data_IF_049833971384
#
_entry.id   IF_049833971384
#
_cell.length_a   1.000
_cell.length_b   1.000
_cell.length_c   1.000
_cell.angle_alpha   90.00
_cell.angle_beta   90.00
_cell.angle_gamma   90.00
#
_symmetry.space_group_name_H-M   'P 1'
#
loop_
_entity.id
_entity.type
_entity.pdbx_description
1 polymer ?
#
# COMPACT_ATOMS: atom_id res chain seq x y z
N UNK A 1 -14.36 8.15 -2.55
CA UNK A 1 -14.05 7.40 -1.27
C UNK A 1 -15.23 6.72 -0.73
N UNK A 2 -15.20 5.59 -0.86
CA UNK A 2 -15.89 4.69 0.12
C UNK A 2 -15.93 5.20 1.49
N UNK A 3 -16.87 5.61 2.17
CA UNK A 3 -16.44 5.43 3.76
C UNK A 3 -16.92 4.79 4.36
N UNK A 4 -15.63 3.36 4.50
CA UNK A 4 -16.01 1.76 4.84
C UNK A 4 -15.53 2.37 6.39
N UNK A 5 -16.21 2.93 7.09
CA UNK A 5 -16.09 2.70 8.56
C UNK A 5 -17.15 1.97 9.37
N UNK A 6 -17.56 0.64 8.09
CA UNK A 6 -18.29 -0.31 8.92
C UNK A 6 -18.21 -1.63 7.76
N UNK A 7 -18.10 -2.78 8.73
CA UNK A 7 -18.20 -4.09 7.94
C UNK A 7 -19.39 -4.33 6.78
N UNK A 8 -19.28 -4.15 5.51
CA UNK A 8 -20.78 -3.86 4.42
C UNK A 8 -21.54 -5.26 4.72
N UNK A 9 -22.57 -4.83 4.19
CA UNK A 9 -23.66 -6.11 4.48
C UNK A 9 -22.74 -7.28 3.67
N UNK A 10 -22.84 -8.37 3.75
CA UNK A 10 -22.65 -9.47 3.49
C UNK A 10 -23.91 -10.88 3.60
N UNK A 11 -23.84 -11.23 2.58
CA UNK A 11 -24.67 -12.65 2.64
C UNK A 11 -25.83 -12.45 3.79
N UNK A 12 -26.85 -11.03 3.43
CA UNK A 12 -28.03 -10.52 3.92
C UNK A 12 -27.62 -10.31 5.10
N UNK A 13 -26.40 -10.31 5.51
CA UNK A 13 -26.31 -9.78 7.06
C UNK A 13 -26.42 -7.89 7.03
N UNK A 14 -27.26 -7.24 7.65
CA UNK A 14 -27.13 -5.68 7.83
C UNK A 14 -25.45 -5.33 7.66
N UNK A 15 -25.11 -4.08 7.40
CA UNK A 15 -24.22 -3.42 7.78
C UNK A 15 -23.46 -3.33 9.00
N UNK A 16 -22.68 -3.51 9.50
CA UNK A 16 -22.21 -2.94 11.05
C UNK A 16 -21.23 -2.42 11.41
N UNK A 17 -21.05 -1.07 12.37
CA UNK A 17 -20.18 -0.94 12.83
C UNK A 17 -19.31 -1.93 13.11
N UNK A 18 -18.07 -0.77 13.30
CA UNK A 18 -16.76 -2.10 13.80
C UNK A 18 -15.79 -2.78 13.04
N UNK A 19 -15.05 -3.56 13.53
CA UNK A 19 -14.17 -4.43 12.60
C UNK A 19 -12.38 -4.33 13.93
N UNK A 20 -11.88 -4.64 13.13
CA UNK A 20 -10.14 -4.16 13.77
C UNK A 20 -10.02 -2.56 13.39
N UNK A 21 -9.51 -2.34 14.63
CA UNK A 21 -8.58 -0.53 14.18
C UNK A 21 -7.07 -1.07 14.40
N UNK A 22 -6.34 0.32 13.78
CA UNK A 22 -4.92 0.11 14.40
C UNK A 22 -4.38 -0.32 15.64
N UNK A 23 -5.22 0.08 16.58
CA UNK A 23 -4.82 -0.19 18.48
C UNK A 23 -5.00 -1.77 18.46
N UNK A 24 -5.49 -2.37 17.69
CA UNK A 24 -5.71 -4.29 17.92
C UNK A 24 -4.41 -4.36 17.54
N UNK A 25 -4.46 -4.85 15.99
CA UNK A 25 -3.14 -4.59 14.91
C UNK A 25 -2.20 -6.19 15.46
N UNK A 26 -1.63 -5.02 16.18
CA UNK A 26 -0.17 -5.38 16.70
C UNK A 26 -0.58 -6.37 17.96
N UNK A 27 -1.23 -6.24 18.80
CA UNK A 27 -2.01 -7.22 19.54
C UNK A 27 -2.39 -8.73 19.03
N UNK A 28 -3.04 -8.49 17.64
CA UNK A 28 -3.71 -9.71 17.58
C UNK A 28 -2.59 -10.56 16.37
N UNK A 29 -1.79 -9.57 15.78
CA UNK A 29 -0.68 -10.94 15.40
C UNK A 29 0.75 -10.48 15.62
N UNK A 30 1.43 -9.69 15.80
CA UNK A 30 2.51 -10.19 16.55
C UNK A 30 2.83 -11.24 16.83
N UNK A 31 1.92 -11.41 18.37
CA UNK A 31 2.77 -12.87 18.96
C UNK A 31 2.33 -14.24 18.57
N UNK A 32 1.75 -13.70 17.62
CA UNK A 32 1.58 -15.27 16.81
C UNK A 32 2.20 -15.29 15.77
N UNK A 33 3.45 -14.83 14.57
CA UNK A 33 4.13 -15.00 13.83
C UNK A 33 5.43 -14.95 14.22
N UNK A 34 6.05 -15.45 13.55
CA UNK A 34 7.21 -16.13 12.66
C UNK A 34 8.35 -14.63 12.02
N UNK A 35 7.44 -14.90 11.14
CA UNK A 35 8.37 -14.19 9.48
C UNK A 35 7.48 -13.21 8.99
N UNK A 36 7.70 -12.33 8.75
CA UNK A 36 7.17 -11.33 7.81
C UNK A 36 5.62 -11.62 6.95
N UNK A 37 5.61 -12.64 6.23
CA UNK A 37 4.62 -13.74 5.45
C UNK A 37 3.49 -13.75 5.72
N UNK A 38 4.17 -14.35 7.43
CA UNK A 38 3.11 -15.26 8.49
C UNK A 38 2.19 -13.96 8.78
N UNK A 39 2.73 -12.47 9.36
CA UNK A 39 2.48 -11.57 9.59
C UNK A 39 0.86 -11.20 8.78
N UNK A 40 1.02 -11.18 7.18
CA UNK A 40 0.45 -10.79 6.08
C UNK A 40 -0.84 -11.61 6.10
N UNK A 41 -0.41 -12.84 6.01
CA UNK A 41 -1.39 -13.65 5.83
C UNK A 41 -2.68 -13.95 7.10
N UNK A 42 -1.63 -13.75 8.46
CA UNK A 42 -2.80 -13.56 9.89
C UNK A 42 -3.51 -12.47 9.40
N UNK A 43 -2.95 -11.39 9.80
CA UNK A 43 -3.45 -10.45 9.64
C UNK A 43 -4.76 -10.03 8.43
N UNK A 44 -4.11 -10.58 7.10
CA UNK A 44 -5.77 -11.01 5.68
C UNK A 44 -6.54 -11.20 6.56
N UNK A 45 -5.93 -12.81 6.95
CA UNK A 45 -7.53 -13.50 7.23
C UNK A 45 -8.26 -13.01 8.60
N UNK A 46 -7.64 -12.18 9.65
CA UNK A 46 -8.66 -11.61 10.89
C UNK A 46 -9.20 -10.33 9.79
N UNK A 47 -8.52 -9.97 8.63
CA UNK A 47 -9.59 -8.75 8.01
C UNK A 47 -10.66 -9.40 7.13
N UNK A 48 -10.74 -10.39 6.69
CA UNK A 48 -11.62 -11.13 6.51
C UNK A 48 -12.49 -11.65 7.04
N UNK A 49 -12.44 -11.80 7.97
CA UNK A 49 -13.26 -12.01 9.41
C UNK A 49 -14.07 -11.15 9.59
N UNK A 50 -13.41 -10.75 10.51
CA UNK A 50 -13.89 -8.91 11.08
C UNK A 50 -13.82 -8.00 10.38
N UNK A 51 -13.27 -8.16 9.64
CA UNK A 51 -13.31 -6.33 8.50
C UNK A 51 -12.46 -5.68 9.64
N UNK A 52 -12.69 -4.65 9.05
CA UNK A 52 -12.13 -2.99 9.44
C UNK A 52 -12.78 -1.86 9.09
N UNK A 53 -12.86 -0.90 10.18
CA UNK A 53 -13.06 0.26 9.84
C UNK A 53 -12.09 1.35 9.66
N UNK A 54 -11.34 1.36 9.22
CA UNK A 54 -9.93 2.17 8.89
C UNK A 54 -9.19 1.23 7.54
N UNK A 55 -8.63 2.96 7.06
CA UNK A 55 -7.91 2.29 5.76
C UNK A 55 -6.42 2.40 6.53
N UNK A 56 -5.69 1.70 6.63
CA UNK A 56 -3.94 1.20 7.21
C UNK A 56 -3.08 0.71 6.43
N UNK A 57 -1.92 1.55 6.53
CA UNK A 57 -0.54 0.76 5.58
C UNK A 57 -0.15 0.25 6.58
N UNK A 58 0.47 -1.22 6.58
CA UNK A 58 1.31 -1.83 7.77
C UNK A 58 2.18 -2.52 7.11
N UNK A 59 3.27 -2.38 7.53
CA UNK A 59 4.67 -2.96 7.41
C UNK A 59 5.20 -4.14 8.10
N UNK A 60 5.49 -5.50 7.53
CA UNK A 60 5.98 -6.38 8.23
C UNK A 60 7.44 -7.17 7.68
N UNK A 61 8.00 -6.83 8.76
CA UNK A 61 9.61 -7.05 8.59
C UNK A 61 10.25 -8.12 9.19
N UNK A 62 10.93 -9.44 8.25
CA UNK A 62 11.74 -9.95 9.22
C UNK A 62 13.06 -10.05 8.64
N UNK A 63 14.07 -11.01 8.97
CA UNK A 63 15.87 -10.81 7.94
C UNK A 63 15.70 -11.53 6.98
N UNK A 64 14.72 -11.86 6.24
CA UNK A 64 14.67 -12.05 4.52
C UNK A 64 13.62 -11.20 3.66
N UNK A 65 12.94 -10.58 4.37
CA UNK A 65 11.87 -10.08 3.51
C UNK A 65 11.14 -9.06 3.93
N UNK A 66 10.32 -7.86 3.27
CA UNK A 66 9.59 -6.97 4.03
C UNK A 66 8.16 -7.08 3.28
N UNK A 67 7.43 -6.77 3.78
CA UNK A 67 5.81 -6.67 2.89
C UNK A 67 5.48 -5.38 4.09
N UNK A 68 4.04 -5.28 2.80
CA UNK A 68 3.50 -3.76 2.92
C UNK A 68 2.10 -4.29 2.24
N UNK A 69 1.41 -3.86 3.72
CA UNK A 69 -0.11 -4.61 3.89
C UNK A 69 -0.69 -3.01 3.80
N UNK A 70 -1.80 -2.75 2.83
CA UNK A 70 -2.89 -2.07 2.61
C UNK A 70 -4.59 -2.79 2.98
N UNK A 71 -4.92 -1.74 4.02
CA UNK A 71 -6.59 -2.15 3.99
C UNK A 71 -7.24 -1.34 3.33
N UNK A 72 -8.16 -1.83 2.65
CA UNK A 72 -9.03 -1.11 1.27
C UNK A 72 -10.54 -0.75 2.22
N UNK A 73 -10.49 -1.53 2.90
CA UNK A 73 -11.81 -1.46 4.12
C UNK A 73 -12.75 -2.59 3.69
N UNK A 74 -14.11 -2.40 5.01
CA UNK A 74 -14.22 -3.93 5.22
C UNK A 74 -13.58 -5.02 5.17
N UNK A 75 -13.91 -5.76 4.47
CA UNK A 75 -13.42 -7.25 4.87
C UNK A 75 -11.75 -7.08 4.12
N UNK A 76 -11.67 -5.60 2.68
CA UNK A 76 -11.14 -6.27 1.41
C UNK A 76 -9.46 -5.77 2.01
N UNK A 77 -8.51 -6.55 1.61
CA UNK A 77 -7.07 -5.93 1.58
C UNK A 77 -6.48 -6.46 0.91
N UNK A 78 -4.78 -5.94 0.61
CA UNK A 78 -3.63 -6.23 -0.45
C UNK A 78 -2.69 -6.17 0.18
N UNK A 79 -1.56 -6.79 0.02
CA UNK A 79 -0.32 -6.86 0.38
C UNK A 79 0.61 -6.90 -0.89
N UNK A 80 2.06 -5.93 -1.02
CA UNK A 80 2.92 -6.61 -1.54
C UNK A 80 4.48 -6.48 -1.15
N UNK A 81 5.43 -7.40 -1.72
CA UNK A 81 6.47 -7.27 -1.09
C UNK A 81 7.65 -6.53 -1.67
N UNK A 82 7.99 -5.82 -0.92
CA UNK A 82 9.74 -4.79 -1.16
C UNK A 82 10.28 -5.69 -1.90
N UNK A 83 10.98 -5.49 -2.71
CA UNK A 83 12.03 -5.81 -3.63
C UNK A 83 13.50 -6.34 -2.65
N UNK A 84 13.90 -7.05 -2.68
CA UNK A 84 15.62 -7.06 -2.11
C UNK A 84 16.46 -5.49 -2.29
N UNK A 85 16.20 -4.58 -3.53
CA UNK A 85 16.93 -3.67 -4.11
C UNK A 85 16.11 -2.94 -4.23
N UNK A 86 15.10 -2.45 -3.05
CA UNK A 86 14.20 -1.38 -3.44
C UNK A 86 14.28 -0.74 -1.76
N UNK A 87 13.54 0.23 -1.99
CA UNK A 87 12.88 0.85 -0.61
C UNK A 87 11.65 1.20 -1.34
N UNK A 88 10.48 1.45 -0.02
CA UNK A 88 9.12 2.63 0.10
C UNK A 88 9.49 3.39 0.50
N UNK A 89 8.51 4.11 0.23
CA UNK A 89 7.87 5.83 0.98
C UNK A 89 6.29 5.83 0.79
N UNK A 90 6.36 5.71 2.34
CA UNK A 90 4.92 5.95 2.52
C UNK A 90 4.09 7.07 3.26
N UNK A 91 3.58 7.79 3.08
CA UNK A 91 2.59 8.98 3.14
C UNK A 91 1.71 8.22 4.24
N UNK A 92 1.21 8.86 4.83
CA UNK A 92 -0.79 8.84 4.96
C UNK A 92 -1.40 8.48 4.29
N UNK A 93 -1.38 7.90 3.43
CA UNK A 93 -2.36 7.38 2.00
C UNK A 93 -2.01 6.33 1.58
N UNK A 94 -3.37 5.37 0.85
CA UNK A 94 -2.48 4.22 -0.41
C UNK A 94 -2.10 4.59 -1.19
N UNK A 95 -0.86 3.61 -1.35
CA UNK A 95 0.27 4.19 -2.40
C UNK A 95 0.50 3.15 -2.89
N UNK A 96 0.14 1.58 -2.89
CA UNK A 96 0.67 0.47 -3.92
C UNK A 96 0.12 1.03 -5.60
N UNK A 97 1.11 1.29 -6.38
CA UNK A 97 0.46 1.96 -7.78
C UNK A 97 0.18 1.19 -8.59
N UNK A 98 1.36 -0.46 -8.29
CA UNK A 98 0.90 -1.47 -9.34
C UNK A 98 0.99 -2.64 -8.28
N UNK A 99 -0.10 -3.31 -8.84
CA UNK A 99 -0.36 -4.77 -8.38
C UNK A 99 -0.52 -6.20 -9.69
N UNK A 100 -0.11 -7.11 -9.38
CA UNK A 100 -0.40 -7.78 -10.10
C UNK A 100 -1.04 -9.46 -9.25
N UNK A 101 -2.40 -9.25 -10.04
CA UNK A 101 -3.61 -10.06 -9.81
C UNK A 101 -3.49 -11.34 -9.80
N UNK A 102 -2.66 -11.94 -11.23
CA UNK A 102 -2.16 -12.88 -11.21
C UNK A 102 -1.24 -13.39 -10.74
N UNK A 103 0.01 -13.12 -10.32
CA UNK A 103 0.59 -13.08 -9.33
C UNK A 103 -0.05 -13.99 -8.06
N UNK A 104 -1.20 -12.71 -7.48
CA UNK A 104 -1.85 -12.68 -6.12
C UNK A 104 -2.48 -13.69 -6.03
N UNK A 105 -3.67 -14.27 -6.92
CA UNK A 105 -4.52 -15.51 -7.12
C UNK A 105 -3.45 -16.52 -7.71
N UNK A 106 -2.23 -16.39 -7.82
CA UNK A 106 -1.42 -17.67 -8.48
C UNK A 106 -0.40 -18.36 -7.42
N UNK A 107 0.91 -17.90 -7.70
CA UNK A 107 2.08 -18.13 -7.24
C UNK A 107 2.54 -17.46 -6.17
N UNK A 108 1.63 -16.25 -5.96
CA UNK A 108 1.85 -15.59 -4.21
C UNK A 108 3.21 -15.32 -4.10
N UNK A 109 3.99 -14.82 -5.01
CA UNK A 109 5.40 -14.77 -5.05
C UNK A 109 5.49 -13.58 -3.92
N UNK A 110 5.35 -12.45 -4.62
CA UNK A 110 5.21 -10.79 -4.40
C UNK A 110 3.98 -10.18 -3.91
N UNK A 111 2.64 -10.70 -4.73
CA UNK A 111 1.53 -10.07 -4.21
C UNK A 111 0.26 -10.82 -3.28
N UNK A 112 -0.18 -10.36 -2.11
CA UNK A 112 -1.11 -11.34 -1.21
C UNK A 112 -2.48 -10.30 -1.24
N UNK A 113 -3.67 -11.20 -0.59
CA UNK A 113 -4.58 -9.81 -1.25
C UNK A 113 -6.01 -11.16 -0.45
N UNK A 114 -7.04 -10.69 -0.50
CA UNK A 114 -8.25 -10.72 0.21
C UNK A 114 -9.07 -11.81 -0.63
N UNK A 115 -9.45 -12.76 -0.81
CA UNK A 115 -9.83 -14.11 -1.59
C UNK A 115 -10.76 -13.24 -2.61
N UNK A 116 -11.54 -12.59 -2.42
CA UNK A 116 -12.47 -11.85 -3.54
C UNK A 116 -12.09 -10.86 -3.74
N UNK A 117 -11.30 -10.07 -3.57
CA UNK A 117 -10.79 -9.16 -4.33
C UNK A 117 -11.02 -8.65 -6.30
N UNK A 118 -10.82 -9.76 -6.40
CA UNK A 118 -10.63 -9.89 -7.85
C UNK A 118 -12.68 -9.69 -8.63
N UNK A 119 -13.02 -10.31 -7.65
CA UNK A 119 -14.69 -9.92 -8.17
C UNK A 119 -15.10 -8.68 -7.47
N UNK A 120 -14.64 -8.32 -6.26
CA UNK A 120 -15.28 -6.94 -5.90
C UNK A 120 -14.47 -5.72 -6.53
N UNK A 121 -13.40 -6.11 -7.13
CA UNK A 121 -12.84 -4.74 -8.35
C UNK A 121 -13.62 -4.91 -9.36
N UNK A 122 -14.21 -6.02 -10.00
CA UNK A 122 -14.88 -6.42 -11.46
C UNK A 122 -16.29 -6.01 -11.01
N UNK A 123 -16.73 -5.93 -10.46
CA UNK A 123 -17.97 -5.60 -9.35
C UNK A 123 -18.44 -4.35 -9.35
N UNK A 124 -17.51 -3.36 -8.66
CA UNK A 124 -17.42 -2.24 -8.90
C UNK A 124 -16.90 -1.27 -9.56
N UNK A 125 -16.34 -2.01 -11.03
CA UNK A 125 -15.58 -1.52 -12.07
C UNK A 125 -14.57 -0.95 -11.25
N UNK A 126 -13.37 -0.83 -10.82
CA UNK A 126 -12.46 -0.08 -9.86
C UNK A 126 -11.39 -0.04 -10.56
N UNK A 127 -10.81 -0.82 -11.55
CA UNK A 127 -9.93 -1.32 -12.46
C UNK A 127 -10.19 -0.02 -13.72
N UNK A 128 -8.91 0.89 -13.48
CA UNK A 128 -9.31 1.84 -13.95
C UNK A 128 -8.18 2.47 -15.40
N UNK A 129 -7.11 1.19 -15.26
CA UNK A 129 -6.17 1.04 -15.74
C UNK A 129 -6.00 0.61 -17.59
N UNK A 130 -5.38 1.25 -18.11
CA UNK A 130 -5.70 1.39 -19.35
C UNK A 130 -4.59 0.27 -20.27
N UNK A 131 -3.30 0.30 -19.23
CA UNK A 131 -2.05 -0.66 -19.48
C UNK A 131 -2.42 -1.90 -19.80
N UNK A 132 -3.37 -2.38 -18.39
CA UNK A 132 -3.72 -3.60 -18.00
C UNK A 132 -3.01 -3.84 -16.57
N UNK A 133 -2.18 -3.30 -16.11
CA UNK A 133 -1.68 -3.31 -14.84
C UNK A 133 -2.93 -2.72 -13.47
N UNK A 134 -3.24 -3.14 -12.61
CA UNK A 134 -3.49 -2.92 -11.74
C UNK A 134 -3.27 -1.50 -10.84
N UNK A 135 -3.67 -0.80 -11.10
CA UNK A 135 -3.58 0.30 -10.14
C UNK A 135 -4.22 0.56 -8.85
N UNK A 136 -4.31 0.37 -7.35
CA UNK A 136 -4.56 0.28 -6.33
C UNK A 136 -4.98 1.58 -5.96
N UNK A 137 -3.60 2.59 -5.84
CA UNK A 137 -3.70 3.95 -5.66
C UNK A 137 -4.83 4.90 -6.63
N UNK A 138 -5.07 4.52 -7.93
CA UNK A 138 -6.24 5.18 -8.52
C UNK A 138 -6.89 4.71 -8.36
N UNK A 139 -7.75 3.08 -7.68
CA UNK A 139 -8.45 2.96 -7.46
C UNK A 139 -9.04 3.24 -6.16
N UNK A 140 -8.36 2.71 -5.12
CA UNK A 140 -8.24 3.08 -3.49
C UNK A 140 -8.06 4.44 -2.94
N UNK A 141 -7.22 4.95 -3.43
CA UNK A 141 -6.19 5.70 -2.53
C UNK A 141 -7.50 7.48 -2.32
N UNK A 142 -6.82 8.04 -1.82
CA UNK A 142 -6.97 9.49 -1.69
C UNK A 142 -6.27 10.37 -2.67
N UNK A 143 -6.97 11.22 -3.12
CA UNK A 143 -6.64 12.34 -4.18
C UNK A 143 -7.17 14.27 -4.05
N UNK A 144 -6.81 14.29 -2.70
CA UNK A 144 -7.44 15.40 -1.66
C UNK A 144 -6.72 16.62 -1.57
N UNK A 145 -7.10 17.74 -1.38
CA UNK A 145 -6.21 19.34 -1.64
C UNK A 145 -5.99 18.58 -0.15
N UNK A 146 -5.82 17.58 0.77
CA UNK A 146 -5.20 17.79 1.74
C UNK A 146 -4.13 16.83 1.60
N UNK A 147 -4.33 16.06 1.17
CA UNK A 147 -3.12 14.81 0.22
C UNK A 147 -1.72 15.99 -0.38
N UNK A 148 -2.41 16.46 -0.81
CA UNK A 148 -1.77 17.69 -1.89
C UNK A 148 -0.84 18.47 -0.48
N UNK A 149 -1.04 19.10 0.01
CA UNK A 149 -0.62 19.67 1.53
C UNK A 149 0.18 18.69 2.41
N UNK A 150 0.15 17.54 3.00
CA UNK A 150 0.53 16.67 4.31
C UNK A 150 0.93 15.46 3.74
N UNK A 151 0.75 14.82 2.40
CA UNK A 151 0.88 13.92 2.18
C UNK A 151 2.06 13.94 1.18
N UNK A 152 1.94 13.79 -0.07
CA UNK A 152 2.55 13.91 -1.65
C UNK A 152 4.01 14.73 -1.28
N UNK A 153 4.10 16.01 -0.37
CA UNK A 153 5.11 16.84 -0.30
C UNK A 153 6.18 15.99 0.48
N UNK A 154 5.56 15.26 1.62
CA UNK A 154 6.48 14.81 2.30
C UNK A 154 6.74 13.48 1.50
N UNK A 155 6.15 12.11 1.45
CA UNK A 155 6.67 11.59 0.01
C UNK A 155 7.76 12.49 -0.84
N UNK A 156 7.66 13.17 -1.98
CA UNK A 156 8.32 13.57 -2.21
C UNK A 156 9.49 14.31 -2.12
N UNK A 157 9.67 14.87 -0.67
CA UNK A 157 10.71 15.15 -0.30
C UNK A 157 11.81 14.20 0.03
N UNK A 158 11.34 12.94 0.86
CA UNK A 158 11.77 11.70 1.04
C UNK A 158 12.28 10.93 -0.47
N UNK A 159 11.34 10.79 -1.41
CA UNK A 159 12.16 10.54 -2.51
C UNK A 159 12.88 10.88 -2.76
N UNK A 160 12.70 12.44 -3.46
CA UNK A 160 14.09 13.21 -3.68
C UNK A 160 15.26 13.39 -3.25
N UNK A 161 15.46 13.56 -1.78
CA UNK A 161 16.42 13.08 -0.71
C UNK A 161 17.66 11.88 -1.16
N UNK A 162 16.81 10.78 -0.97
CA UNK A 162 17.35 9.72 -1.34
C UNK A 162 17.63 9.57 -2.53
N UNK A 163 17.07 9.59 -3.99
CA UNK A 163 17.29 9.69 -5.03
C UNK A 163 17.09 11.03 -5.85
N UNK A 164 18.40 11.92 -5.84
CA UNK A 164 18.47 12.55 -5.93
C UNK A 164 18.89 12.96 -8.12
N UNK A 165 19.17 12.24 -7.92
CA UNK A 165 19.54 12.00 -9.73
C UNK A 165 18.93 11.02 -11.22
N UNK A 166 17.95 10.47 -10.82
CA UNK A 166 17.23 9.31 -11.63
C UNK A 166 16.07 9.97 -12.15
N UNK A 167 15.39 11.33 -11.10
CA UNK A 167 14.12 11.83 -11.74
C UNK A 167 14.54 13.52 -11.70
N UNK A 168 14.21 14.15 -12.41
CA UNK A 168 14.09 15.98 -12.56
C UNK A 168 12.90 15.94 -11.62
N UNK A 169 13.39 17.02 -10.05
CA UNK A 169 12.60 16.73 -8.81
C UNK A 169 12.32 18.45 -8.86
N UNK A 170 12.69 19.33 -10.09
CA UNK A 170 12.90 20.74 -9.29
C UNK A 170 12.42 21.35 -11.42
N UNK A 171 12.13 22.50 -11.26
CA UNK A 171 11.75 23.45 -12.78
C UNK A 171 10.21 22.67 -12.84
N UNK A 172 10.71 23.51 -14.29
CA UNK A 172 9.28 23.58 -14.93
C UNK A 172 9.67 22.41 -15.86
N UNK A 173 10.12 21.26 -15.64
CA UNK A 173 10.17 20.27 -16.54
C UNK A 173 10.13 18.84 -15.45
N UNK A 174 9.84 19.07 -14.09
CA UNK A 174 10.42 18.43 -13.19
C UNK A 174 9.53 16.95 -13.58
N UNK A 175 9.85 15.98 -13.04
CA UNK A 175 9.27 14.73 -13.65
C UNK A 175 7.89 14.53 -12.35
N UNK A 176 8.05 14.61 -11.01
CA UNK A 176 7.79 15.01 -10.22
C UNK A 176 7.62 16.37 -9.29
N UNK A 177 6.53 17.01 -8.98
CA UNK A 177 5.97 17.75 -8.02
C UNK A 177 5.67 17.30 -6.48
N UNK A 178 6.01 18.32 -5.87
CA UNK A 178 5.32 18.01 -4.34
C UNK A 178 3.96 17.67 -3.95
N UNK A 179 2.94 17.75 -5.42
CA UNK A 179 1.46 17.69 -5.20
C UNK A 179 1.25 16.34 -6.87
N UNK A 180 2.09 16.01 -6.77
CA UNK A 180 2.35 14.78 -8.07
C UNK A 180 1.28 13.62 -7.28
N UNK A 181 0.70 12.94 -7.69
CA UNK A 181 -0.67 12.06 -6.88
C UNK A 181 0.16 10.69 -7.85
N UNK A 182 1.26 10.52 -9.11
CA UNK A 182 1.59 9.67 -9.63
C UNK A 182 2.95 9.14 -8.98
N UNK A 183 3.29 9.75 -7.57
CA UNK A 183 4.70 9.55 -7.04
C UNK A 183 4.96 7.96 -7.02
N UNK A 184 6.22 7.62 -7.65
CA UNK A 184 6.55 6.02 -7.62
C UNK A 184 6.51 5.74 -6.07
N UNK A 185 5.49 4.32 -5.72
CA UNK A 185 5.77 3.84 -4.53
C UNK A 185 7.26 2.99 -4.08
N UNK A 186 7.29 2.47 -4.53
CA UNK A 186 9.01 1.43 -5.17
C UNK A 186 10.16 2.43 -5.83
N UNK A 187 11.16 2.20 -5.37
CA UNK A 187 12.25 3.14 -6.15
C UNK A 187 13.33 2.00 -5.70
N UNK A 188 14.24 1.41 -6.70
CA UNK A 188 15.60 0.83 -6.36
C UNK A 188 16.36 1.28 -6.30
N UNK A 189 17.21 0.63 -4.98
CA UNK A 189 18.34 1.18 -4.59
C UNK A 189 19.50 1.49 -4.80
N UNK A 190 19.91 1.03 -6.37
CA UNK A 190 20.36 1.12 -7.29
C UNK A 190 20.82 2.55 -7.42
N UNK A 191 19.97 3.39 -7.42
CA UNK A 191 20.11 4.54 -7.31
C UNK A 191 20.15 5.74 -6.03
N UNK A 192 20.19 5.08 -5.16
CA UNK A 192 20.63 5.94 -4.10
C UNK A 192 22.43 6.06 -4.26
N UNK A 193 22.93 7.69 -3.91
CA UNK A 193 23.99 7.94 -4.41
C UNK A 193 24.97 7.41 -3.03
N UNK A 194 26.05 6.56 -2.88
CA UNK A 194 26.73 6.75 -1.68
C UNK A 194 26.87 7.98 -0.76
N UNK A 195 26.65 7.97 0.03
CA UNK A 195 27.14 9.22 1.11
C UNK A 195 28.14 9.83 0.20
N UNK A 196 28.52 11.03 0.15
CA UNK A 196 29.69 11.65 -0.58
C UNK A 196 30.57 11.66 0.39
N UNK A 197 31.69 10.58 0.73
CA UNK A 197 32.60 11.13 1.76
C UNK A 197 33.25 12.39 1.85
N UNK A 198 32.92 13.28 3.12
CA UNK A 198 33.35 13.99 3.22
C UNK A 198 34.93 14.21 3.48
N UNK A 199 35.45 14.72 1.95
CA UNK A 199 37.18 14.64 2.29
C UNK A 199 37.53 15.70 3.26
N UNK A 200 37.84 15.29 3.96
CA UNK A 200 39.22 16.20 5.03
C UNK A 200 39.81 16.80 4.68
#
# INVERSE_FOLDING_TARGET
CIRDRYIPAKDGQPEVPGGIGEEDIVYLVLPYIHTAREGVLRLGKLLETYGTYEMNGIAFQDVNEIWWLETIGGHHWMARRVSDDSYVVMPNQLGIDAFDLDDAFGAQENHLCSADLREFIAKYHLDLAQDGVFDPRAAFGSHTDSDHVYNTPRAWYMLRTLNPTTWVWDGPDADYTPASDDLPWCLSLIHISEPTRLRR
#
